data_IF_535029856817
#
_entry.id   IF_535029856817
#
_cell.length_a   1.000
_cell.length_b   1.000
_cell.length_c   1.000
_cell.angle_alpha   90.00
_cell.angle_beta   90.00
_cell.angle_gamma   90.00
#
_symmetry.space_group_name_H-M   'P 1'
#
loop_
_entity.id
_entity.type
_entity.pdbx_description
1 polymer ?
#
# COMPACT_ATOMS: atom_id res chain seq x y z
N UNK A 1 6.00 -0.47 62.95
CA UNK A 1 7.16 0.39 62.27
C UNK A 1 6.36 -0.10 61.03
N UNK A 2 5.64 -0.14 60.09
CA UNK A 2 5.33 -0.24 58.52
C UNK A 2 6.39 0.03 57.88
N UNK A 3 7.38 -0.92 56.97
CA UNK A 3 7.92 -0.07 55.90
C UNK A 3 7.45 0.06 54.54
N UNK A 4 6.71 0.68 53.84
CA UNK A 4 6.05 0.85 52.59
C UNK A 4 7.24 0.61 51.47
N UNK A 5 7.76 -0.65 50.87
CA UNK A 5 8.54 -0.38 50.01
C UNK A 5 7.19 0.01 48.75
N UNK A 6 7.50 1.55 47.92
CA UNK A 6 6.87 1.58 47.02
C UNK A 6 8.05 0.98 45.59
N UNK A 7 7.46 0.31 45.05
CA UNK A 7 8.06 -0.40 43.65
C UNK A 7 7.47 0.48 42.60
N UNK A 8 8.67 1.45 42.21
CA UNK A 8 8.31 1.92 40.83
C UNK A 8 7.96 1.36 39.40
N UNK A 9 7.12 1.19 39.47
CA UNK A 9 7.04 0.59 37.67
C UNK A 9 7.18 1.65 37.05
N UNK A 10 8.66 1.38 36.48
CA UNK A 10 9.05 2.56 34.79
C UNK A 10 8.19 1.99 33.91
N UNK A 11 7.50 2.86 33.32
CA UNK A 11 6.85 2.09 31.57
C UNK A 11 7.22 2.70 30.64
N UNK A 12 8.33 1.70 30.23
CA UNK A 12 9.04 1.97 28.66
C UNK A 12 8.15 2.20 27.88
N UNK A 13 7.73 3.53 27.61
CA UNK A 13 7.20 4.45 26.29
C UNK A 13 7.94 3.58 24.83
N UNK A 14 7.16 2.23 24.58
CA UNK A 14 8.11 2.16 23.07
C UNK A 14 7.32 3.03 22.01
N UNK A 15 8.18 4.09 21.77
CA UNK A 15 8.44 5.01 20.64
C UNK A 15 8.15 4.34 19.47
N UNK A 16 6.92 3.74 18.68
CA UNK A 16 6.74 3.43 17.69
C UNK A 16 7.49 4.53 16.73
N UNK A 17 8.62 4.18 16.26
CA UNK A 17 9.10 4.56 15.06
C UNK A 17 8.80 4.38 13.95
N UNK A 18 8.22 5.41 13.43
CA UNK A 18 7.20 5.59 11.71
C UNK A 18 8.49 6.06 10.75
N UNK A 19 8.99 5.17 9.98
CA UNK A 19 9.82 5.13 8.46
C UNK A 19 8.43 6.47 7.99
N UNK A 20 8.79 7.44 7.86
CA UNK A 20 8.01 8.43 6.45
C UNK A 20 9.00 8.50 5.50
N UNK A 21 8.51 7.62 4.29
CA UNK A 21 9.14 7.91 2.92
C UNK A 21 8.34 8.86 1.93
N UNK A 22 8.72 9.94 1.77
CA UNK A 22 7.85 11.28 0.88
C UNK A 22 8.26 10.12 -0.72
N UNK A 23 7.01 9.85 -1.70
CA UNK A 23 7.08 9.22 -2.37
C UNK A 23 7.25 10.86 -3.48
N UNK A 24 8.42 10.98 -4.30
CA UNK A 24 8.77 12.39 -5.09
C UNK A 24 7.20 12.67 -5.35
N UNK A 25 7.34 13.83 -5.74
CA UNK A 25 6.36 14.63 -6.25
C UNK A 25 5.83 14.18 -7.78
N UNK A 26 4.64 13.35 -8.19
CA UNK A 26 5.01 12.95 -9.75
C UNK A 26 5.12 13.93 -10.51
N UNK A 27 6.20 13.58 -11.52
CA UNK A 27 6.34 14.21 -12.89
C UNK A 27 4.85 14.73 -13.36
N UNK A 28 5.35 15.65 -14.29
CA UNK A 28 4.03 16.40 -14.93
C UNK A 28 3.78 15.38 -16.09
N UNK A 29 2.48 15.33 -16.70
CA UNK A 29 1.90 14.17 -17.41
C UNK A 29 2.71 14.43 -18.47
N UNK A 30 3.07 13.39 -19.39
CA UNK A 30 4.03 13.52 -20.46
C UNK A 30 2.55 13.15 -21.80
N UNK A 31 2.01 12.60 -21.07
CA UNK A 31 0.81 12.15 -22.28
C UNK A 31 -0.74 12.83 -22.15
N UNK A 32 -1.81 12.81 -23.33
CA UNK A 32 -3.16 13.29 -23.54
C UNK A 32 -4.00 13.17 -22.47
N UNK A 33 -3.86 11.61 -21.52
CA UNK A 33 -4.96 10.87 -20.62
C UNK A 33 -4.09 11.58 -19.24
N UNK A 34 -3.42 12.05 -19.40
CA UNK A 34 -2.44 13.25 -18.03
C UNK A 34 -2.35 12.29 -16.85
N UNK A 35 -1.72 10.77 -17.61
CA UNK A 35 -0.80 9.81 -16.74
C UNK A 35 0.12 10.55 -16.30
N UNK A 36 0.71 10.06 -14.70
CA UNK A 36 1.45 10.07 -14.42
C UNK A 36 1.98 9.16 -13.59
N UNK A 37 3.22 9.20 -13.30
CA UNK A 37 4.05 7.64 -12.59
C UNK A 37 5.51 7.95 -11.50
N UNK A 38 5.56 7.55 -10.59
CA UNK A 38 6.58 8.09 -9.65
C UNK A 38 6.72 6.34 -9.00
N UNK A 39 8.22 6.52 -8.92
CA UNK A 39 8.82 4.77 -8.14
C UNK A 39 9.68 5.42 -7.03
N UNK A 40 9.41 4.30 -5.81
CA UNK A 40 10.12 4.99 -4.79
C UNK A 40 10.13 3.57 -4.10
N UNK A 41 11.70 3.64 -3.73
CA UNK A 41 12.71 2.63 -2.47
C UNK A 41 11.47 2.00 -1.33
N UNK A 42 11.34 1.12 -1.18
CA UNK A 42 10.62 0.46 0.19
C UNK A 42 12.03 0.78 1.16
N UNK A 43 11.73 0.88 2.29
CA UNK A 43 12.62 1.02 3.79
C UNK A 43 13.05 -0.68 3.59
N UNK A 44 14.80 -0.53 4.21
CA UNK A 44 15.27 -1.74 3.69
C UNK A 44 14.67 -3.17 4.65
N UNK A 45 14.38 -4.32 4.51
CA UNK A 45 14.25 -5.22 4.92
C UNK A 45 14.30 -5.35 6.53
N UNK A 46 15.64 -5.53 6.81
CA UNK A 46 16.22 -5.31 8.26
C UNK A 46 15.98 -4.41 9.02
N UNK A 47 14.96 -3.17 8.92
CA UNK A 47 13.72 -2.34 9.36
C UNK A 47 12.58 -3.03 9.16
N UNK A 48 12.15 -4.09 8.68
CA UNK A 48 11.14 -4.61 8.58
C UNK A 48 10.83 -6.12 9.31
N UNK A 49 12.19 -6.45 9.61
CA UNK A 49 11.85 -7.49 10.29
C UNK A 49 11.20 -7.52 11.97
N UNK A 50 10.71 -6.65 12.11
CA UNK A 50 9.66 -7.09 13.10
C UNK A 50 8.38 -6.09 12.59
N UNK A 51 8.20 -6.06 11.29
CA UNK A 51 7.16 -5.20 10.76
C UNK A 51 5.83 -7.18 10.86
N UNK A 52 4.97 -6.94 11.47
CA UNK A 52 3.95 -8.45 11.67
C UNK A 52 2.78 -8.20 10.88
N UNK A 53 2.63 -6.06 10.28
CA UNK A 53 1.40 -5.97 9.58
C UNK A 53 2.15 -4.87 7.80
N UNK A 54 1.72 -5.47 6.88
CA UNK A 54 1.89 -4.76 6.03
C UNK A 54 0.47 -3.93 5.72
N UNK A 55 0.47 -3.22 5.87
CA UNK A 55 -0.73 -1.89 5.60
C UNK A 55 -0.12 -0.92 4.48
N UNK A 56 -1.33 -1.05 3.32
CA UNK A 56 -1.49 0.44 2.79
C UNK A 56 -2.39 0.63 2.80
N UNK A 57 -2.36 2.26 3.36
CA UNK A 57 -3.89 3.09 3.28
C UNK A 57 -3.28 3.40 1.99
N UNK A 58 -3.74 4.50 1.47
CA UNK A 58 -4.38 5.39 0.09
C UNK A 58 -5.61 6.02 0.01
N UNK A 59 -5.53 7.20 0.30
CA UNK A 59 -6.67 8.39 0.72
C UNK A 59 -6.54 9.20 -0.92
N UNK A 60 -7.23 9.41 -1.66
CA UNK A 60 -7.45 10.32 -2.99
C UNK A 60 -9.18 10.88 -2.95
N UNK A 61 -9.12 11.90 -3.77
CA UNK A 61 -10.29 12.30 -4.16
C UNK A 61 -10.67 11.70 -5.71
N UNK A 62 -11.83 10.37 -5.79
CA UNK A 62 -12.30 9.66 -6.93
C UNK A 62 -13.51 10.72 -7.47
N UNK A 63 -13.44 10.15 -8.93
CA UNK A 63 -13.81 9.87 -9.81
C UNK A 63 -14.13 9.19 -10.74
N UNK A 64 -15.61 9.24 -11.81
CA UNK A 64 -15.56 8.29 -12.47
C UNK A 64 -14.34 7.87 -13.80
N UNK A 65 -13.91 8.84 -14.10
CA UNK A 65 -13.11 8.48 -14.94
C UNK A 65 -11.32 8.63 -14.35
N UNK A 66 -11.06 8.71 -13.54
CA UNK A 66 -9.95 8.78 -12.80
C UNK A 66 -9.00 7.64 -12.48
N UNK A 67 -7.67 7.22 -12.30
CA UNK A 67 -7.05 5.70 -11.99
C UNK A 67 -6.35 6.39 -10.56
N UNK A 68 -6.00 5.61 -9.79
CA UNK A 68 -5.15 5.85 -9.41
C UNK A 68 -4.73 4.78 -8.44
N UNK A 69 -3.83 4.43 -8.45
CA UNK A 69 -2.83 2.89 -8.06
C UNK A 69 -1.62 3.05 -7.55
N UNK A 70 -1.32 1.91 -7.06
CA UNK A 70 0.26 1.76 -6.41
C UNK A 70 0.04 -0.06 -6.71
N UNK A 71 1.21 0.15 -7.70
CA UNK A 71 1.95 -1.29 -7.91
C UNK A 71 3.32 -1.60 -6.59
N UNK A 72 3.18 -2.97 -6.74
CA UNK A 72 4.65 -3.02 -5.45
C UNK A 72 5.13 -4.26 -6.29
N UNK A 73 6.83 -4.64 -6.00
CA UNK A 73 7.50 -5.87 -6.38
C UNK A 73 8.72 -5.43 -6.25
N UNK A 74 9.71 -6.64 -6.92
CA UNK A 74 10.93 -5.97 -6.86
C UNK A 74 11.97 -5.66 -8.06
N UNK A 75 12.55 -4.68 -7.88
CA UNK A 75 13.37 -3.72 -8.55
C UNK A 75 14.84 -5.30 -8.66
N UNK A 76 15.27 -5.49 -9.77
CA UNK A 76 15.95 -6.55 -9.68
C UNK A 76 16.38 -7.10 -11.21
N UNK A 77 16.04 -6.51 -11.98
CA UNK A 77 15.72 -6.99 -13.46
C UNK A 77 15.39 -6.38 -14.40
N UNK A 78 16.60 -5.22 -14.66
CA UNK A 78 17.72 -4.40 -13.75
C UNK A 78 17.35 -4.00 -12.57
N UNK A 79 18.21 -3.84 -11.92
CA UNK A 79 18.27 -3.17 -10.71
C UNK A 79 18.51 -1.70 -10.95
N UNK A 80 17.42 -0.57 -11.65
CA UNK A 80 17.91 0.52 -11.95
C UNK A 80 16.98 1.30 -11.07
N UNK A 81 16.41 1.11 -10.18
CA UNK A 81 15.77 1.82 -9.30
C UNK A 81 14.09 1.95 -9.87
N UNK A 82 13.58 1.27 -11.34
CA UNK A 82 12.34 1.84 -11.67
C UNK A 82 11.44 0.16 -11.44
N UNK A 83 10.37 0.20 -11.15
CA UNK A 83 9.56 -0.82 -11.08
C UNK A 83 9.00 -1.00 -12.63
N UNK A 84 9.32 -2.28 -13.07
CA UNK A 84 8.89 -2.53 -14.45
C UNK A 84 8.06 -3.40 -14.54
N UNK A 85 7.20 -3.79 -15.39
CA UNK A 85 5.95 -4.31 -15.53
C UNK A 85 6.08 -5.98 -15.33
N UNK A 86 6.82 -6.18 -15.51
CA UNK A 86 7.31 -7.69 -15.13
C UNK A 86 8.14 -7.99 -13.63
N UNK A 87 8.65 -6.79 -12.90
CA UNK A 87 9.46 -7.08 -11.59
C UNK A 87 8.04 -6.59 -10.74
N UNK A 88 6.56 -6.72 -11.18
CA UNK A 88 5.35 -6.34 -10.59
C UNK A 88 4.76 -7.63 -9.74
N UNK A 89 4.65 -7.54 -8.29
CA UNK A 89 4.22 -8.68 -7.45
C UNK A 89 2.76 -8.40 -7.82
N UNK A 90 2.15 -7.43 -7.84
CA UNK A 90 1.06 -6.65 -8.08
C UNK A 90 0.43 -5.24 -8.36
N UNK A 91 -0.32 -5.00 -8.47
CA UNK A 91 -0.79 -3.50 -8.51
C UNK A 91 -2.35 -3.56 -7.76
N UNK A 92 -2.60 -2.50 -6.90
CA UNK A 92 -4.26 -2.17 -6.51
C UNK A 92 -4.37 -0.88 -6.63
N UNK A 93 -5.82 -0.71 -6.57
CA UNK A 93 -6.47 0.73 -6.48
C UNK A 93 -7.57 0.99 -7.35
N UNK A 94 -7.45 1.67 -7.87
CA UNK A 94 -9.31 2.49 -7.88
C UNK A 94 -8.75 3.02 -9.61
N UNK A 95 -9.77 2.49 -10.39
CA UNK A 95 -10.47 2.76 -12.07
C UNK A 95 -11.53 2.59 -12.21
N UNK A 96 -11.99 4.25 -12.39
CA UNK A 96 -13.26 4.79 -13.13
C UNK A 96 -14.36 3.78 -12.08
N UNK A 97 -14.54 4.43 -10.76
CA UNK A 97 -15.49 4.04 -10.13
C UNK A 97 -15.52 2.93 -9.60
N UNK A 98 -14.47 1.44 -9.92
CA UNK A 98 -13.94 0.22 -9.50
C UNK A 98 -13.19 0.53 -8.15
N UNK A 99 -12.79 -0.47 -7.71
CA UNK A 99 -11.33 -0.81 -6.62
C UNK A 99 -11.31 -2.02 -7.36
N UNK A 100 -9.97 -2.34 -7.56
CA UNK A 100 -9.02 -3.10 -8.57
C UNK A 100 -8.22 -3.72 -7.75
N UNK A 101 -7.75 -5.15 -8.07
CA UNK A 101 -6.44 -5.81 -7.65
C UNK A 101 -5.75 -6.76 -9.31
N UNK A 102 -4.65 -6.60 -9.44
CA UNK A 102 -3.97 -7.43 -10.44
C UNK A 102 -2.75 -8.18 -9.74
N UNK A 103 -3.05 -9.56 -9.83
CA UNK A 103 -1.93 -10.18 -9.09
C UNK A 103 -0.76 -10.36 -10.27
N UNK A 104 0.44 -10.92 -9.77
CA UNK A 104 1.42 -11.26 -10.76
C UNK A 104 1.58 -10.66 -12.04
N UNK A 105 1.35 -8.98 -11.86
CA UNK A 105 1.69 -8.05 -12.97
C UNK A 105 0.35 -8.02 -13.99
N UNK A 106 0.28 -8.10 -15.09
CA UNK A 106 -1.01 -7.39 -15.81
C UNK A 106 -1.69 -8.48 -16.29
N UNK A 107 -1.23 -9.47 -15.50
CA UNK A 107 -2.44 -10.69 -16.37
C UNK A 107 -3.85 -10.83 -16.08
N UNK A 108 -4.15 -10.32 -14.80
CA UNK A 108 -5.42 -10.93 -14.09
C UNK A 108 -6.04 -9.67 -13.60
N UNK A 109 -7.20 -8.94 -13.56
CA UNK A 109 -7.89 -8.21 -12.99
C UNK A 109 -9.09 -8.73 -12.40
N UNK A 110 -9.38 -8.32 -10.71
CA UNK A 110 -10.14 -8.87 -10.14
C UNK A 110 -10.76 -7.49 -9.98
N UNK A 111 -12.38 -6.99 -10.15
CA UNK A 111 -12.44 -5.71 -9.37
C UNK A 111 -14.10 -5.87 -8.92
N UNK A 112 -14.18 -4.66 -7.68
CA UNK A 112 -15.58 -4.36 -7.65
C UNK A 112 -16.10 -3.17 -7.51
N UNK A 113 -17.00 -2.83 -7.91
CA UNK A 113 -18.01 -1.27 -7.94
C UNK A 113 -17.80 -0.92 -6.49
N UNK A 114 -17.18 0.60 -6.30
CA UNK A 114 -17.68 0.96 -5.10
C UNK A 114 -18.86 1.64 -4.72
N UNK A 115 -18.65 1.83 -3.69
CA UNK A 115 -20.66 1.88 -3.12
C UNK A 115 -20.60 3.56 -3.74
N UNK A 116 -19.96 4.17 -3.67
CA UNK A 116 -19.82 5.64 -4.00
C UNK A 116 -18.69 5.82 -5.32
N UNK A 117 -19.01 6.69 -6.59
CA UNK A 117 -17.90 6.46 -7.53
C UNK A 117 -17.41 7.83 -7.44
N UNK A 118 -17.84 8.52 -6.54
CA UNK A 118 -17.28 9.81 -6.06
C UNK A 118 -16.90 10.64 -5.17
N UNK A 119 -16.13 11.46 -4.84
CA UNK A 119 -15.74 12.04 -3.62
C UNK A 119 -13.95 11.44 -2.84
N UNK A 120 -14.19 11.68 -1.19
CA UNK A 120 -13.02 11.07 -1.01
C UNK A 120 -13.22 9.53 -0.63
N UNK A 121 -12.54 8.99 -1.33
CA UNK A 121 -12.10 7.44 -0.90
C UNK A 121 -10.65 7.17 0.00
N UNK A 122 -10.83 6.03 0.51
CA UNK A 122 -9.56 5.47 1.00
C UNK A 122 -9.79 4.33 1.13
N UNK A 123 -8.55 3.51 0.62
CA UNK A 123 -7.80 2.12 0.26
C UNK A 123 -7.28 1.72 1.53
N UNK A 124 -7.82 0.53 2.10
CA UNK A 124 -7.09 0.39 3.57
C UNK A 124 -6.67 -1.49 2.52
N UNK A 125 -5.55 -1.98 2.64
CA UNK A 125 -4.65 -3.22 2.40
C UNK A 125 -4.24 -3.85 3.42
N UNK A 126 -4.59 -4.41 4.30
CA UNK A 126 -3.85 -5.58 5.12
C UNK A 126 -3.79 -6.56 4.77
N UNK A 127 -2.44 -7.02 5.08
CA UNK A 127 -1.52 -8.45 5.08
C UNK A 127 -1.01 -8.58 6.54
N UNK A 128 -1.24 -9.28 7.16
CA UNK A 128 -0.64 -9.98 8.61
C UNK A 128 0.05 -10.98 8.46
N UNK A 129 1.75 -10.90 9.48
CA UNK A 129 2.07 -12.14 9.73
C UNK A 129 2.13 -12.39 10.98
N UNK A 130 1.70 -13.22 11.11
CA UNK A 130 1.79 -13.76 13.01
C UNK A 130 2.90 -13.96 13.48
N UNK A 131 3.42 -13.90 14.59
CA UNK A 131 4.36 -14.41 15.50
C UNK A 131 5.51 -15.14 15.11
N UNK A 132 4.71 -16.62 14.12
CA UNK A 132 5.46 -17.44 13.55
C UNK A 132 5.91 -17.43 12.45
N UNK A 133 5.98 -16.23 12.10
CA UNK A 133 5.78 -15.78 10.30
C UNK A 133 4.47 -16.46 9.26
N UNK A 134 3.53 -16.73 9.98
CA UNK A 134 2.34 -17.35 8.99
C UNK A 134 1.48 -16.05 8.42
N UNK A 135 1.60 -15.91 7.44
CA UNK A 135 0.71 -14.91 6.47
C UNK A 135 -0.50 -15.50 6.54
N UNK A 136 -1.38 -14.14 7.33
CA UNK A 136 -2.86 -13.98 7.65
C UNK A 136 -4.08 -13.42 6.18
N UNK A 137 -4.58 -14.02 5.86
CA UNK A 137 -5.44 -13.80 4.50
C UNK A 137 -5.59 -12.25 4.79
N UNK A 138 -5.20 -11.63 3.76
CA UNK A 138 -5.47 -9.87 3.50
C UNK A 138 -6.87 -9.44 3.48
N UNK A 139 -6.91 -7.91 4.40
CA UNK A 139 -8.36 -7.65 3.97
C UNK A 139 -7.96 -6.20 3.81
N UNK A 140 -9.60 -5.74 2.72
CA UNK A 140 -9.48 -5.30 2.34
C UNK A 140 -10.75 -4.08 2.89
N UNK A 141 -10.52 -2.18 2.85
CA UNK A 141 -11.36 -1.48 3.24
C UNK A 141 -11.55 -0.53 2.40
N UNK A 142 -12.73 0.23 1.91
CA UNK A 142 -12.93 1.55 1.82
C UNK A 142 -13.62 2.36 3.11
N UNK A 143 -12.69 3.34 3.52
CA UNK A 143 -13.04 3.64 4.48
C UNK A 143 -12.98 2.95 5.61
N UNK A 144 -14.05 2.57 6.13
CA UNK A 144 -14.48 1.82 7.66
C UNK A 144 -15.28 0.47 7.13
N UNK A 145 -15.56 0.70 5.55
CA UNK A 145 -16.57 -0.58 5.31
C UNK A 145 -15.69 -2.29 4.63
N UNK A 146 -15.61 -2.49 4.90
CA UNK A 146 -14.77 -4.08 3.95
C UNK A 146 -15.75 -4.50 2.98
N UNK A 147 -14.51 -5.07 2.26
CA UNK A 147 -14.74 -5.89 0.85
C UNK A 147 -14.23 -6.34 0.66
N UNK A 148 -14.73 -7.27 -0.42
CA UNK A 148 -13.84 -8.68 -1.25
C UNK A 148 -13.80 -8.63 -2.42
N UNK A 149 -13.01 -8.87 -3.15
CA UNK A 149 -12.60 -9.13 -4.86
C UNK A 149 -12.82 -10.55 -5.01
N UNK A 150 -14.65 -10.49 -5.92
CA UNK A 150 -15.08 -11.39 -6.29
C UNK A 150 -14.41 -12.41 -7.07
N UNK A 151 -13.88 -13.38 -6.91
CA UNK A 151 -13.19 -15.05 -7.21
C UNK A 151 -11.66 -14.63 -7.44
N UNK A 152 -11.39 -13.81 -6.54
CA UNK A 152 -9.96 -13.57 -6.03
C UNK A 152 -9.66 -14.63 -4.81
N UNK A 153 -8.65 -15.66 -5.07
CA UNK A 153 -8.19 -16.49 -4.53
C UNK A 153 -7.46 -16.16 -3.37
N UNK A 154 -7.11 -16.05 -2.11
CA UNK A 154 -5.82 -15.69 -1.00
C UNK A 154 -5.79 -16.54 -0.06
N UNK A 155 -6.60 -18.30 -0.45
CA UNK A 155 -6.16 -19.41 0.24
C UNK A 155 -5.86 -20.50 -0.90
N UNK A 156 -4.72 -20.94 -0.43
CA UNK A 156 -3.86 -20.72 0.00
C UNK A 156 -3.22 -19.47 0.01
N UNK A 157 -2.41 -18.85 1.26
CA UNK A 157 -1.98 -17.33 1.44
C UNK A 157 -0.90 -17.38 0.03
N UNK A 158 -1.34 -16.05 -0.67
CA UNK A 158 -0.44 -16.62 -2.57
C UNK A 158 0.82 -15.70 -2.06
N UNK A 159 1.74 -16.76 -2.88
CA UNK A 159 3.36 -15.67 -2.97
C UNK A 159 3.35 -14.44 -2.69
N UNK A 160 2.67 -13.84 -4.34
CA UNK A 160 2.73 -12.60 -4.39
C UNK A 160 2.04 -11.27 -3.90
N UNK A 161 1.56 -11.80 -2.83
CA UNK A 161 1.17 -11.22 -1.49
C UNK A 161 2.06 -11.13 -0.44
N UNK A 162 3.42 -12.31 -0.68
CA UNK A 162 4.27 -11.66 0.55
C UNK A 162 5.44 -10.37 0.75
N UNK A 163 5.19 -10.03 1.66
CA UNK A 163 5.66 -8.80 1.76
C UNK A 163 7.52 -8.93 2.30
N UNK A 164 8.55 -9.85 1.96
CA UNK A 164 9.35 -10.30 2.33
C UNK A 164 10.18 -10.30 0.90
N UNK A 165 10.05 -10.28 -0.01
CA UNK A 165 10.06 -9.98 -1.31
C UNK A 165 10.44 -8.84 -2.23
N UNK A 166 9.81 -7.55 -1.54
CA UNK A 166 9.46 -6.10 -2.06
C UNK A 166 9.85 -5.52 -1.78
N UNK A 167 10.75 -4.50 -2.82
CA UNK A 167 11.82 -3.56 -3.10
C UNK A 167 11.55 -1.95 -2.93
N UNK A 168 10.35 -2.10 -4.38
CA UNK A 168 9.73 -1.16 -4.64
C UNK A 168 8.15 -0.84 -4.70
N UNK A 169 7.77 0.26 -4.68
CA UNK A 169 6.54 0.53 -4.95
C UNK A 169 6.90 1.34 -6.48
N UNK A 170 5.62 1.35 -7.33
CA UNK A 170 5.02 2.32 -8.16
C UNK A 170 3.61 3.30 -7.88
N UNK A 171 3.82 4.79 -7.95
CA UNK A 171 2.09 5.25 -7.76
C UNK A 171 1.97 5.56 -9.13
N UNK A 172 0.82 4.93 -9.53
CA UNK A 172 0.42 5.66 -10.84
C UNK A 172 -0.96 6.34 -11.17
N UNK A 173 -1.65 7.44 -10.80
CA UNK A 173 -2.54 8.41 -11.21
C UNK A 173 -2.85 8.90 -12.47
N UNK A 174 -3.67 9.15 -13.11
CA UNK A 174 -4.87 9.53 -14.33
C UNK A 174 -5.81 10.07 -14.70
N UNK A 175 -5.68 11.18 -14.71
CA UNK A 175 -7.10 12.00 -15.04
C UNK A 175 -6.68 14.00 -14.75
N UNK A 176 -7.70 14.67 -14.92
CA UNK A 176 -7.85 16.16 -14.45
C UNK A 176 -6.51 16.65 -13.67
N UNK A 177 -6.49 15.78 -12.26
CA UNK A 177 -5.53 16.68 -11.33
C UNK A 177 -4.04 15.66 -11.07
N UNK A 178 -3.62 14.51 -11.88
CA UNK A 178 -2.71 13.88 -11.69
C UNK A 178 -1.50 14.84 -11.78
N UNK A 179 -0.92 15.57 -12.28
CA UNK A 179 0.11 16.94 -11.76
C UNK A 179 -0.07 17.71 -10.45
N UNK A 180 -1.09 17.40 -10.02
CA UNK A 180 -1.24 18.13 -8.91
C UNK A 180 -1.47 17.17 -7.50
N UNK A 181 -1.00 16.11 -7.48
CA UNK A 181 -1.25 14.68 -6.82
C UNK A 181 0.19 14.80 -5.93
N UNK A 182 0.16 15.10 -4.46
CA UNK A 182 1.16 14.48 -3.52
C UNK A 182 0.95 13.59 -2.98
N UNK A 183 2.16 12.71 -3.41
CA UNK A 183 1.91 11.22 -3.08
C UNK A 183 2.81 11.38 -1.47
N UNK A 184 2.50 10.41 -0.46
CA UNK A 184 3.48 10.43 0.56
C UNK A 184 2.99 9.20 1.70
N UNK A 185 4.07 8.14 1.54
CA UNK A 185 4.37 7.33 2.21
C UNK A 185 4.69 7.13 3.54
N UNK A 186 4.05 6.17 4.20
CA UNK A 186 4.78 6.30 5.80
C UNK A 186 4.58 4.79 6.07
N UNK A 187 5.50 4.14 6.42
CA UNK A 187 6.00 2.99 7.11
C UNK A 187 5.69 3.16 8.45
N UNK A 188 4.72 2.51 9.15
CA UNK A 188 4.19 2.74 10.36
C UNK A 188 4.67 1.10 10.94
N UNK A 189 4.42 0.85 12.29
CA UNK A 189 4.87 -0.11 12.93
C UNK A 189 4.23 -1.37 12.31
N UNK A 190 2.86 -0.60 12.13
CA UNK A 190 1.39 -1.67 11.40
C UNK A 190 1.42 -1.68 10.11
N UNK A 191 2.36 -1.12 9.63
CA UNK A 191 2.31 -1.37 7.73
C UNK A 191 2.53 0.20 7.58
N UNK A 192 2.44 0.07 6.05
CA UNK A 192 2.27 1.33 4.85
C UNK A 192 1.21 2.09 5.19
N UNK A 193 1.59 3.56 4.80
CA UNK A 193 0.43 4.97 4.44
C UNK A 193 0.69 5.73 3.64
N UNK A 194 0.06 5.18 2.52
CA UNK A 194 0.20 6.07 1.28
C UNK A 194 -1.17 7.11 1.44
N UNK A 195 -0.59 8.52 1.09
CA UNK A 195 -1.62 9.32 1.50
C UNK A 195 -1.20 10.35 -0.27
N UNK A 196 -2.37 10.44 -1.11
CA UNK A 196 -2.23 10.98 -2.14
C UNK A 196 -3.50 12.36 -2.09
N UNK A 197 -2.78 13.54 -2.54
CA UNK A 197 -3.32 14.49 -2.23
C UNK A 197 -3.84 16.15 -3.14
#
# INVERSE_FOLDING_TARGET
>A
MRKLCLLALSFSVLSAAAVTLDVARLPAPSYADREASGDAALPPTNRMDNLRTFRLEMTFEATPSNNVQVAFGRDNRPADGALAAEETDFIIGWDCGEWFIRPQGLRERYAVPAAATDGTHTLTAAIRVSATGVCQPPTFKDGNAAFAFPGLALTPFPGWLKPDLRTHLRVTVRGAAAANENVSAKFLPDGARIIIR
#
